data_IF_950401350115
#
_entry.id   IF_950401350115
#
_cell.length_a   1.000
_cell.length_b   1.000
_cell.length_c   1.000
_cell.angle_alpha   90.00
_cell.angle_beta   90.00
_cell.angle_gamma   90.00
#
_symmetry.space_group_name_H-M   'P 1'
#
loop_
_entity.id
_entity.type
_entity.pdbx_description
1 polymer ?
#
# COMPACT_ATOMS: atom_id res chain seq x y z
N UNK A 1 7.11 16.84 -1.69
CA UNK A 1 7.63 15.50 -0.98
C UNK A 1 8.61 15.87 -0.13
N UNK A 2 9.08 15.71 1.23
CA UNK A 2 10.36 16.15 2.28
C UNK A 2 11.67 16.02 1.74
N UNK A 3 12.13 17.70 1.56
CA UNK A 3 13.86 17.84 0.51
C UNK A 3 14.50 16.91 1.30
N UNK A 4 14.57 16.11 2.59
CA UNK A 4 15.44 15.48 2.79
C UNK A 4 15.21 13.80 2.78
N UNK A 5 13.97 13.25 2.40
CA UNK A 5 13.47 12.19 2.06
C UNK A 5 13.68 12.14 0.37
N UNK A 6 13.16 13.09 -0.36
CA UNK A 6 13.34 13.13 -1.68
C UNK A 6 15.13 13.37 -2.27
N UNK A 7 16.23 13.28 -1.51
CA UNK A 7 17.60 13.08 -1.66
C UNK A 7 17.84 11.99 -1.17
N UNK A 8 17.00 11.26 0.20
CA UNK A 8 17.36 9.86 0.27
C UNK A 8 17.26 8.94 -0.93
N UNK A 9 15.72 9.24 -1.85
CA UNK A 9 15.23 8.30 -2.42
C UNK A 9 16.57 8.54 -3.82
N UNK A 10 16.71 9.55 -4.46
CA UNK A 10 17.45 9.79 -5.09
C UNK A 10 18.87 8.76 -5.04
N UNK A 11 19.64 9.40 -3.90
CA UNK A 11 20.91 7.72 -3.12
C UNK A 11 20.49 6.83 -3.34
N UNK A 12 19.03 6.18 -3.69
CA UNK A 12 19.20 4.95 -3.63
C UNK A 12 18.29 4.34 -4.97
N UNK A 13 17.94 5.02 -5.66
CA UNK A 13 17.14 4.66 -6.92
C UNK A 13 18.58 5.20 -7.84
N UNK A 14 18.91 4.70 -8.85
CA UNK A 14 20.14 5.08 -9.74
C UNK A 14 19.15 5.84 -10.83
N UNK A 15 19.37 7.24 -11.25
CA UNK A 15 18.89 8.21 -12.63
C UNK A 15 18.75 6.99 -13.07
N UNK A 16 17.53 7.10 -13.68
CA UNK A 16 16.88 5.62 -14.92
C UNK A 16 17.68 5.75 -16.07
N UNK A 17 18.58 5.46 -16.73
CA UNK A 17 18.99 5.11 -17.93
C UNK A 17 17.69 4.55 -18.47
N UNK A 18 17.17 5.24 -19.26
CA UNK A 18 15.76 4.38 -19.81
C UNK A 18 16.35 3.54 -20.73
N UNK A 19 16.19 2.57 -19.95
CA UNK A 19 16.11 1.24 -20.79
C UNK A 19 14.74 0.66 -20.16
N UNK A 20 14.11 0.48 -21.04
CA UNK A 20 12.94 -0.71 -20.46
C UNK A 20 12.81 -1.58 -20.55
N UNK A 21 13.92 -2.15 -21.10
CA UNK A 21 14.09 -3.76 -21.26
C UNK A 21 15.31 -4.10 -20.02
N UNK A 22 15.93 -2.96 -19.12
CA UNK A 22 16.54 -3.01 -18.06
C UNK A 22 15.65 -2.87 -17.21
N UNK A 23 15.52 -4.24 -16.43
CA UNK A 23 14.73 -4.49 -15.31
C UNK A 23 15.48 -3.90 -13.97
N UNK A 24 15.00 -2.71 -13.15
CA UNK A 24 15.81 -2.01 -12.46
C UNK A 24 15.67 -3.09 -11.09
N UNK A 25 16.41 -4.09 -9.88
CA UNK A 25 16.03 -4.80 -9.14
C UNK A 25 15.91 -3.85 -7.87
N UNK A 26 15.98 -2.71 -7.66
CA UNK A 26 16.07 -1.73 -6.50
C UNK A 26 14.68 -1.42 -5.82
N UNK A 27 14.73 -1.98 -4.88
CA UNK A 27 13.57 -1.76 -3.98
C UNK A 27 13.59 -1.12 -2.96
N UNK A 28 12.26 -0.52 -2.29
CA UNK A 28 12.60 0.51 -1.49
C UNK A 28 11.18 0.29 -0.17
N UNK A 29 11.24 0.45 0.93
CA UNK A 29 10.20 0.06 1.97
C UNK A 29 8.77 1.00 1.61
N UNK A 30 7.74 1.12 1.02
CA UNK A 30 6.57 2.04 1.49
C UNK A 30 6.26 2.57 3.22
N UNK A 31 7.26 2.20 3.68
CA UNK A 31 7.11 2.48 4.86
C UNK A 31 8.36 2.65 5.28
N UNK A 32 9.32 3.48 5.36
CA UNK A 32 10.61 4.01 5.43
C UNK A 32 11.22 3.65 7.22
N UNK A 33 10.26 3.94 8.35
CA UNK A 33 10.35 3.72 9.54
C UNK A 33 9.97 2.74 10.37
N UNK A 34 8.86 1.87 9.56
CA UNK A 34 8.85 0.40 10.26
C UNK A 34 8.43 -0.65 8.89
N UNK A 35 8.88 -0.75 8.50
CA UNK A 35 9.32 -1.45 7.18
C UNK A 35 8.33 -2.54 7.91
N UNK A 36 8.48 -3.31 8.47
CA UNK A 36 8.52 -5.05 8.89
C UNK A 36 7.23 -4.90 9.68
N UNK A 37 6.43 -4.16 9.84
CA UNK A 37 5.34 -4.07 10.76
C UNK A 37 4.19 -3.30 10.28
N UNK A 38 3.28 -3.92 10.15
CA UNK A 38 1.90 -2.73 10.03
C UNK A 38 1.04 -2.32 11.10
N UNK A 39 1.38 -1.05 10.91
CA UNK A 39 0.96 -0.12 11.85
C UNK A 39 0.52 1.25 11.48
N UNK A 40 0.38 2.53 11.96
CA UNK A 40 -0.36 3.39 11.69
C UNK A 40 1.15 4.76 11.34
N UNK A 41 2.40 3.87 11.31
CA UNK A 41 3.71 4.81 10.64
C UNK A 41 3.70 5.46 9.15
N UNK A 42 2.79 4.55 8.57
CA UNK A 42 2.31 4.98 7.21
C UNK A 42 1.92 6.66 6.92
N UNK A 43 0.54 6.48 8.18
CA UNK A 43 0.12 7.73 7.91
C UNK A 43 0.90 8.85 8.57
N UNK A 44 1.75 8.48 9.93
CA UNK A 44 2.56 9.16 9.94
C UNK A 44 3.75 10.19 8.77
N UNK A 45 4.18 9.19 8.10
CA UNK A 45 5.16 9.87 7.18
C UNK A 45 4.49 10.44 6.19
N UNK A 46 3.26 10.22 5.62
CA UNK A 46 2.16 10.99 5.03
C UNK A 46 2.42 12.30 5.61
N UNK A 47 1.88 12.53 6.88
CA UNK A 47 1.81 13.75 7.38
C UNK A 47 2.62 14.69 7.53
N UNK A 48 4.28 13.87 7.45
CA UNK A 48 5.51 14.43 7.28
C UNK A 48 6.03 14.80 5.79
N UNK A 49 4.96 14.22 4.71
CA UNK A 49 5.17 14.59 3.13
C UNK A 49 6.38 13.80 2.64
N UNK A 50 6.32 12.72 3.60
CA UNK A 50 7.38 10.98 3.36
C UNK A 50 6.42 9.94 2.50
N UNK A 51 5.67 10.09 1.89
CA UNK A 51 5.18 8.90 1.02
C UNK A 51 5.88 8.99 -0.18
N UNK A 52 6.21 6.92 -0.64
CA UNK A 52 7.19 6.84 -1.57
C UNK A 52 6.19 7.17 -2.47
N UNK A 53 5.11 6.42 -2.74
CA UNK A 53 4.36 6.83 -4.07
C UNK A 53 2.96 8.19 -3.85
N UNK A 54 2.98 8.51 -5.54
CA UNK A 54 2.33 9.81 -5.63
C UNK A 54 1.07 9.75 -5.22
N UNK A 55 -0.03 8.55 -5.43
CA UNK A 55 -1.17 7.90 -4.34
C UNK A 55 -1.08 8.11 -3.41
N UNK A 56 -0.41 7.55 -2.79
CA UNK A 56 -0.21 7.18 -1.00
C UNK A 56 0.41 9.23 -0.60
N UNK A 57 0.85 10.20 -1.17
CA UNK A 57 1.34 11.32 -0.52
C UNK A 57 -0.27 12.41 -0.82
N UNK A 58 -1.02 11.94 -2.41
CA UNK A 58 -2.40 12.44 -3.06
C UNK A 58 -3.29 12.03 -1.48
N UNK A 59 -3.38 11.30 -0.71
CA UNK A 59 -4.47 11.47 0.25
C UNK A 59 -3.62 12.37 1.50
N UNK A 60 -2.79 13.06 1.80
CA UNK A 60 -2.85 14.25 2.65
C UNK A 60 -3.26 15.50 1.70
N UNK A 61 -2.60 14.82 0.41
CA UNK A 61 -2.85 16.79 -0.36
C UNK A 61 -4.71 16.69 -0.57
N UNK A 62 -5.41 15.49 -0.74
CA UNK A 62 -6.59 15.64 -0.80
C UNK A 62 -7.38 16.35 0.24
N UNK A 63 -8.38 17.72 0.25
CA UNK A 63 -9.45 17.83 0.90
C UNK A 63 -10.30 16.71 1.72
N UNK A 64 -10.80 15.76 0.91
CA UNK A 64 -11.52 14.66 1.34
C UNK A 64 -10.88 14.01 1.84
N UNK A 65 -9.54 13.77 2.18
CA UNK A 65 -8.85 12.56 2.44
C UNK A 65 -8.14 12.64 3.97
N UNK A 66 -7.63 14.20 3.72
CA UNK A 66 -6.62 14.61 4.73
C UNK A 66 -6.89 14.70 6.19
N UNK A 67 -7.93 14.60 6.53
CA UNK A 67 -8.51 14.69 8.07
C UNK A 67 -8.11 13.08 8.66
N UNK A 68 -8.66 12.64 7.72
CA UNK A 68 -8.35 10.89 7.96
C UNK A 68 -6.87 10.50 8.12
N UNK A 69 -6.05 11.09 7.50
CA UNK A 69 -4.62 10.81 7.06
C UNK A 69 -4.15 11.42 8.89
N UNK A 70 -4.78 12.94 9.03
CA UNK A 70 -3.73 13.46 10.14
C UNK A 70 -4.93 12.42 11.79
N UNK A 71 -6.07 11.80 11.33
CA UNK A 71 -6.29 11.35 12.22
C UNK A 71 -5.84 9.72 12.99
N UNK A 72 -5.53 8.90 11.61
CA UNK A 72 -4.76 7.36 11.63
C UNK A 72 -3.56 7.70 11.90
N UNK A 73 -2.87 8.62 11.77
CA UNK A 73 -1.42 9.35 12.35
C UNK A 73 -1.37 9.53 13.78
N UNK A 74 -2.65 9.89 14.31
CA UNK A 74 -2.50 10.04 15.64
C UNK A 74 -2.91 9.03 16.33
N UNK A 75 -3.80 8.37 15.97
CA UNK A 75 -4.96 7.26 16.25
C UNK A 75 -5.06 6.15 16.00
N UNK A 76 -3.31 4.99 16.43
CA UNK A 76 -3.02 3.77 15.83
C UNK A 76 -4.27 2.85 16.12
N UNK A 77 -4.76 2.76 17.16
CA UNK A 77 -5.69 1.79 17.48
C UNK A 77 -7.19 2.03 16.66
N UNK A 78 -7.25 3.26 16.61
CA UNK A 78 -8.84 3.62 15.65
C UNK A 78 -8.33 3.27 14.57
N UNK A 79 -7.33 3.47 13.74
CA UNK A 79 -6.53 3.26 12.04
C UNK A 79 -6.67 1.57 12.12
N UNK A 80 -5.98 1.01 13.33
CA UNK A 80 -6.28 -0.80 13.22
C UNK A 80 -7.31 -1.09 13.36
N UNK A 81 -8.60 -0.66 13.84
CA UNK A 81 -9.86 -1.08 14.16
C UNK A 81 -10.74 -0.69 12.26
N UNK A 82 -9.75 0.86 11.95
CA UNK A 82 -11.22 0.73 10.97
C UNK A 82 -10.09 -0.26 9.66
N UNK A 83 -8.85 -0.11 9.59
CA UNK A 83 -8.31 -1.30 8.46
C UNK A 83 -9.02 -2.75 8.75
N UNK A 84 -9.09 -3.09 9.80
CA UNK A 84 -9.38 -4.63 10.32
C UNK A 84 -11.05 -4.38 9.28
N UNK A 85 -12.24 -3.72 9.72
CA UNK A 85 -13.22 -3.20 9.13
C UNK A 85 -13.49 -3.46 7.36
N UNK A 86 -12.20 -2.80 6.97
CA UNK A 86 -12.10 -2.55 5.23
C UNK A 86 -11.99 -3.75 5.13
N UNK A 87 -10.69 -4.63 5.52
CA UNK A 87 -10.57 -5.57 4.96
C UNK A 87 -11.39 -6.79 4.72
N UNK A 88 -12.55 -6.82 5.57
CA UNK A 88 -13.67 -7.70 5.68
C UNK A 88 -14.38 -7.23 4.48
N UNK A 89 -14.97 -5.89 4.96
CA UNK A 89 -16.01 -5.42 3.35
C UNK A 89 -15.11 -5.30 2.09
N UNK A 90 -14.05 -5.53 1.53
CA UNK A 90 -12.64 -5.48 0.80
C UNK A 90 -12.90 -7.33 -0.05
N UNK A 91 -12.62 -8.10 1.18
CA UNK A 91 -12.87 -9.37 1.24
C UNK A 91 -14.23 -10.16 0.76
N UNK A 92 -15.44 -9.26 0.74
CA UNK A 92 -16.70 -9.64 0.20
C UNK A 92 -17.08 -9.11 -0.99
N UNK A 93 -16.09 -8.44 -2.34
CA UNK A 93 -16.51 -7.60 -3.17
C UNK A 93 -16.29 -9.07 -4.65
N UNK A 94 -17.28 -9.17 -4.97
CA UNK A 94 -17.87 -9.84 -6.26
C UNK A 94 -17.43 -11.57 -6.13
N UNK A 95 -17.62 -11.76 -4.90
CA UNK A 95 -17.76 -13.28 -4.47
C UNK A 95 -18.55 -14.62 -5.38
N UNK A 96 -17.70 -15.56 -4.99
CA UNK A 96 -18.80 -16.56 -5.78
C UNK A 96 -18.77 -17.55 -4.60
N UNK A 97 -20.51 -18.07 -4.85
CA UNK A 97 -20.60 -18.48 -3.70
C UNK A 97 -21.98 -19.56 -3.98
N UNK A 98 -22.21 -20.50 -3.38
CA UNK A 98 -23.16 -21.93 -3.07
C UNK A 98 -22.08 -23.05 -4.14
N UNK A 99 -22.76 -22.78 -5.51
CA UNK A 99 -22.64 -23.78 -6.37
C UNK A 99 -21.89 -22.76 -7.56
N UNK A 100 -21.28 -21.24 -7.11
CA UNK A 100 -20.81 -20.58 -8.32
C UNK A 100 -18.82 -21.01 -8.38
N UNK A 101 -18.27 -21.03 -9.18
CA UNK A 101 -17.00 -21.74 -9.32
C UNK A 101 -16.75 -23.14 -8.87
N UNK A 102 -15.43 -22.86 -8.45
CA UNK A 102 -15.64 -24.31 -7.71
C UNK A 102 -14.32 -24.55 -6.59
N UNK A 103 -14.33 -25.31 -5.72
CA UNK A 103 -13.27 -25.35 -4.86
C UNK A 103 -11.84 -26.11 -5.48
N UNK A 104 -10.76 -25.55 -5.96
CA UNK A 104 -9.27 -26.10 -6.25
C UNK A 104 -8.52 -26.46 -5.38
N UNK A 105 -8.16 -27.49 -6.28
CA UNK A 105 -7.45 -28.48 -5.70
C UNK A 105 -5.84 -28.04 -5.92
N UNK A 106 -5.77 -27.47 -6.74
CA UNK A 106 -4.49 -26.74 -6.70
C UNK A 106 -4.65 -24.98 -7.32
N UNK A 107 -4.07 -24.33 -6.37
CA UNK A 107 -4.65 -22.56 -6.45
C UNK A 107 -3.99 -22.58 -8.41
N UNK A 108 -2.55 -22.67 -8.60
CA UNK A 108 -2.21 -22.33 -10.08
C UNK A 108 -2.95 -22.69 -10.82
N UNK A 109 -4.12 -23.99 -11.14
CA UNK A 109 -4.95 -24.35 -12.26
C UNK A 109 -6.16 -24.34 -11.97
N UNK A 110 -7.35 -24.34 -12.87
CA UNK A 110 -8.69 -24.99 -13.21
C UNK A 110 -8.80 -26.18 -12.74
N UNK A 111 -9.55 -26.65 -12.23
CA UNK A 111 -9.73 -28.08 -11.92
C UNK A 111 -10.10 -28.64 -13.96
N UNK A 112 -9.74 -29.98 -13.79
CA UNK A 112 -10.23 -30.90 -14.90
C UNK A 112 -11.42 -31.26 -14.31
N UNK A 113 -12.43 -30.85 -15.51
CA UNK A 113 -13.78 -31.21 -15.56
C UNK A 113 -13.79 -32.24 -17.01
N UNK A 114 -14.14 -33.77 -17.25
CA UNK A 114 -14.30 -34.42 -17.96
C UNK A 114 -15.35 -34.21 -18.91
#
# INVERSE_FOLDING_TARGET
MDPAFAAYLKSRCSPATVDFTSKDPTTLPLDAVTPGRLDNQYYKNLAKRRGLLFSDQTLQASRLTARLVRLDAKLGSVWAAKFAAAMVRMGHIEVLTGSQGEIRKMCGVVNHHP
#
